data_IF_991648716951
#
_entry.id   IF_991648716951
#
_cell.length_a   1.000
_cell.length_b   1.000
_cell.length_c   1.000
_cell.angle_alpha   90.00
_cell.angle_beta   90.00
_cell.angle_gamma   90.00
#
_symmetry.space_group_name_H-M   'P 1'
#
loop_
_entity.id
_entity.type
_entity.pdbx_description
1 polymer ?
#
# COMPACT_ATOMS: atom_id res chain seq x y z
N UNK A 1 3.87 16.56 -17.63
CA UNK A 1 4.53 15.62 -17.42
C UNK A 1 4.89 14.12 -17.96
N UNK A 2 5.58 13.40 -18.51
CA UNK A 2 5.22 12.37 -18.77
C UNK A 2 4.87 11.30 -17.32
N UNK A 3 4.05 10.48 -17.73
CA UNK A 3 3.49 9.67 -16.77
C UNK A 3 4.20 8.74 -16.03
N UNK A 4 5.09 8.45 -16.93
CA UNK A 4 6.39 7.74 -16.20
C UNK A 4 7.14 8.03 -15.58
N UNK A 5 7.46 9.55 -15.33
CA UNK A 5 7.92 10.42 -14.49
C UNK A 5 7.27 10.51 -13.41
N UNK A 6 5.86 11.04 -13.64
CA UNK A 6 4.95 11.09 -12.76
C UNK A 6 4.98 9.89 -11.71
N UNK A 7 4.41 8.72 -12.21
CA UNK A 7 4.99 7.51 -11.47
C UNK A 7 6.34 7.50 -10.53
N UNK A 8 7.59 7.68 -11.02
CA UNK A 8 8.55 7.84 -10.49
C UNK A 8 9.00 8.67 -8.96
N UNK A 9 8.47 9.67 -9.62
CA UNK A 9 8.91 11.01 -8.31
C UNK A 9 7.48 10.48 -7.71
N UNK A 10 5.99 9.85 -7.46
CA UNK A 10 5.19 9.70 -6.32
C UNK A 10 6.08 8.60 -5.80
N UNK A 11 6.33 7.62 -6.46
CA UNK A 11 7.38 6.21 -5.85
C UNK A 11 8.13 6.82 -4.84
N UNK A 12 8.90 7.91 -5.03
CA UNK A 12 10.25 8.23 -4.68
C UNK A 12 9.98 9.02 -3.53
N UNK A 13 9.13 9.86 -3.50
CA UNK A 13 8.57 10.71 -2.39
C UNK A 13 7.67 9.64 -1.73
N UNK A 14 6.55 9.22 -2.02
CA UNK A 14 5.58 8.26 -1.43
C UNK A 14 6.39 6.96 -0.51
N UNK A 15 7.42 6.17 -1.35
CA UNK A 15 8.19 5.51 -0.83
C UNK A 15 8.73 5.84 0.29
N UNK A 16 9.59 6.81 -0.06
CA UNK A 16 10.60 7.47 1.29
C UNK A 16 10.01 7.71 2.50
N UNK A 17 8.91 8.20 2.10
CA UNK A 17 7.94 8.91 3.22
C UNK A 17 6.81 7.86 3.82
N UNK A 18 6.55 6.21 3.01
CA UNK A 18 5.82 5.53 4.13
C UNK A 18 7.42 4.87 5.08
N UNK A 19 8.50 4.28 4.49
CA UNK A 19 9.89 3.90 5.60
C UNK A 19 10.31 5.27 6.55
N UNK A 20 10.48 6.00 6.33
CA UNK A 20 10.23 7.65 7.17
C UNK A 20 9.28 7.38 8.61
N UNK A 21 7.75 6.83 8.19
CA UNK A 21 6.74 6.99 9.23
C UNK A 21 7.29 5.49 9.93
N UNK A 22 7.16 4.55 9.46
CA UNK A 22 7.79 2.87 10.26
C UNK A 22 9.27 3.98 11.17
N UNK A 23 10.19 4.31 10.19
CA UNK A 23 11.35 4.42 10.69
C UNK A 23 11.37 5.52 12.34
N UNK A 24 10.36 6.46 11.95
CA UNK A 24 9.67 7.43 12.83
C UNK A 24 9.25 6.89 14.08
N UNK A 25 8.43 6.47 13.90
CA UNK A 25 7.01 5.90 14.75
C UNK A 25 7.70 4.55 15.26
N UNK A 26 8.32 3.61 14.98
CA UNK A 26 8.80 2.72 15.29
C UNK A 26 9.97 3.13 16.32
N UNK A 27 10.77 3.77 15.73
CA UNK A 27 12.42 4.13 16.51
C UNK A 27 12.35 5.59 17.91
N UNK A 28 11.28 6.56 17.36
CA UNK A 28 10.91 7.67 18.67
C UNK A 28 9.88 6.71 19.59
N UNK A 29 8.88 6.00 19.63
CA UNK A 29 8.05 5.81 20.39
C UNK A 29 7.68 4.18 20.06
N UNK A 30 9.15 4.35 21.05
CA UNK A 30 9.63 2.39 21.40
C UNK A 30 8.32 1.62 22.63
N UNK A 31 7.60 3.24 22.90
CA UNK A 31 6.82 2.38 23.93
C UNK A 31 5.48 1.54 23.45
N UNK A 32 4.84 1.85 22.26
CA UNK A 32 3.84 1.95 21.21
C UNK A 32 3.80 0.78 20.33
N UNK A 33 5.12 -0.02 19.99
CA UNK A 33 5.30 -0.67 19.35
C UNK A 33 4.99 -1.88 19.41
N UNK A 34 4.22 -2.62 20.57
CA UNK A 34 3.78 -3.96 20.58
C UNK A 34 1.81 -3.49 20.38
N UNK A 35 1.48 -2.27 20.76
CA UNK A 35 0.19 -2.10 20.34
C UNK A 35 0.10 -1.26 18.58
N UNK A 36 0.83 -1.23 18.30
CA UNK A 36 0.85 -1.03 17.06
C UNK A 36 0.42 -2.30 16.15
N UNK A 37 0.48 -3.50 16.75
CA UNK A 37 0.33 -5.07 16.08
C UNK A 37 -1.00 -5.22 16.43
N UNK A 38 -1.47 -4.20 16.99
CA UNK A 38 -2.93 -4.18 17.32
C UNK A 38 -3.31 -5.72 18.65
N UNK A 39 -2.53 -5.68 19.28
CA UNK A 39 -2.47 -6.66 20.59
C UNK A 39 -2.18 -8.31 19.82
N UNK A 40 -1.33 -8.16 18.60
CA UNK A 40 -0.83 -9.46 17.80
C UNK A 40 0.37 -9.77 18.34
N UNK A 41 -0.11 -10.97 19.47
CA UNK A 41 1.66 -11.46 19.57
C UNK A 41 2.25 -12.64 19.27
N UNK A 42 3.19 -13.21 20.22
CA UNK A 42 4.12 -14.27 19.43
C UNK A 42 4.16 -14.97 17.98
N UNK A 43 3.28 -16.04 17.35
CA UNK A 43 4.20 -16.50 16.71
C UNK A 43 3.12 -15.28 15.09
N UNK A 44 2.24 -15.37 15.82
CA UNK A 44 1.08 -14.64 14.62
C UNK A 44 1.74 -13.13 14.40
N UNK A 45 2.50 -12.06 15.25
CA UNK A 45 3.42 -11.01 14.85
C UNK A 45 4.17 -11.34 13.85
N UNK A 46 4.99 -12.21 14.24
CA UNK A 46 6.13 -12.93 12.88
C UNK A 46 5.79 -13.06 11.51
N UNK A 47 4.29 -13.98 11.68
CA UNK A 47 4.24 -14.06 10.35
C UNK A 47 3.35 -12.82 9.72
N UNK A 48 2.73 -11.86 10.53
CA UNK A 48 2.31 -10.34 9.59
C UNK A 48 3.66 -9.32 9.70
N UNK A 49 4.58 -9.26 10.13
CA UNK A 49 5.97 -8.81 9.94
C UNK A 49 6.38 -9.83 8.02
N UNK A 50 6.14 -10.87 8.57
CA UNK A 50 6.91 -11.78 7.36
C UNK A 50 6.32 -11.01 5.91
N UNK A 51 4.71 -11.35 6.14
CA UNK A 51 3.77 -10.78 5.20
C UNK A 51 3.91 -9.47 4.61
N UNK A 52 4.30 -8.91 5.61
CA UNK A 52 4.47 -7.65 5.24
C UNK A 52 5.59 -6.81 3.92
N UNK A 53 6.61 -7.84 5.22
CA UNK A 53 8.55 -7.89 3.99
C UNK A 53 8.05 -8.34 2.91
N UNK A 54 7.21 -9.21 2.29
CA UNK A 54 7.20 -10.06 1.51
C UNK A 54 6.01 -8.89 0.40
N UNK A 55 5.12 -8.39 0.65
CA UNK A 55 4.46 -7.35 0.36
C UNK A 55 5.38 -6.39 -0.18
N UNK A 56 6.19 -5.79 0.40
CA UNK A 56 7.12 -4.72 0.28
C UNK A 56 7.64 -4.93 -1.56
N UNK A 57 8.72 -6.00 -1.36
CA UNK A 57 9.24 -6.71 -2.24
C UNK A 57 8.38 -7.00 -3.59
N UNK A 58 6.93 -7.42 -3.21
CA UNK A 58 6.12 -7.69 -4.40
C UNK A 58 5.74 -6.00 -5.08
N UNK A 59 5.65 -5.36 -4.16
CA UNK A 59 5.40 -3.75 -4.54
C UNK A 59 6.64 -3.41 -5.65
N UNK A 60 8.05 -3.38 -4.91
CA UNK A 60 9.14 -3.39 -5.92
C UNK A 60 9.47 -4.40 -7.28
N UNK A 61 9.03 -5.25 -7.07
CA UNK A 61 8.38 -5.97 -8.46
C UNK A 61 7.51 -5.20 -9.14
N UNK A 62 6.30 -5.11 -8.70
CA UNK A 62 5.39 -4.23 -9.62
C UNK A 62 6.02 -2.84 -10.24
N UNK A 63 6.89 -2.20 -9.69
CA UNK A 63 7.37 -0.94 -9.87
C UNK A 63 8.17 -0.97 -11.02
N UNK A 64 9.25 -2.82 -10.59
CA UNK A 64 9.77 -2.36 -12.20
C UNK A 64 9.49 -3.04 -13.17
N UNK A 65 8.53 -3.45 -13.47
CA UNK A 65 7.47 -3.98 -14.28
C UNK A 65 7.41 -2.99 -15.54
N UNK A 66 6.31 -1.98 -14.06
CA UNK A 66 5.95 -0.71 -14.83
C UNK A 66 6.74 0.10 -15.07
N UNK A 67 8.42 0.51 -14.80
CA UNK A 67 9.07 1.46 -15.08
C UNK A 67 10.29 0.82 -16.49
N UNK A 68 10.44 -0.28 -16.30
CA UNK A 68 11.49 -0.94 -17.06
C UNK A 68 10.80 -1.94 -18.38
N UNK A 69 9.93 -2.19 -18.35
CA UNK A 69 9.32 -3.48 -19.38
C UNK A 69 7.89 -2.91 -20.03
N UNK A 70 7.17 -2.04 -19.31
CA UNK A 70 5.90 -1.40 -20.13
C UNK A 70 5.87 -0.51 -20.16
N UNK A 71 5.23 0.32 -20.58
CA UNK A 71 5.14 1.59 -20.63
C UNK A 71 3.29 1.78 -19.78
N UNK A 72 3.49 2.60 -18.97
CA UNK A 72 2.42 3.17 -18.34
C UNK A 72 1.01 3.40 -19.08
N UNK A 73 1.39 4.06 -20.24
CA UNK A 73 0.35 4.77 -21.35
C UNK A 73 -0.46 3.18 -21.59
N UNK A 74 -0.31 2.09 -21.83
CA UNK A 74 -0.48 1.13 -22.44
C UNK A 74 -1.78 0.43 -21.57
N UNK A 75 -1.75 0.53 -20.02
CA UNK A 75 -2.27 0.15 -19.03
C UNK A 75 -3.77 0.93 -18.79
N UNK A 76 -3.51 2.33 -19.43
CA UNK A 76 -4.08 3.65 -18.34
C UNK A 76 -4.83 3.98 -19.89
N UNK A 77 -4.84 4.14 -20.57
CA UNK A 77 -5.54 4.55 -21.94
C UNK A 77 -6.84 4.68 -21.86
N UNK A 78 -7.58 3.58 -21.14
CA UNK A 78 -8.98 3.40 -21.34
C UNK A 78 -9.32 3.81 -19.62
N UNK A 79 -8.99 4.48 -19.12
CA UNK A 79 -9.46 4.72 -18.14
C UNK A 79 -9.38 6.85 -17.76
N UNK A 80 -10.31 7.00 -17.21
CA UNK A 80 -11.12 9.05 -17.30
C UNK A 80 -10.08 9.19 -16.76
N UNK A 81 -8.33 9.29 -16.10
CA UNK A 81 -7.53 9.81 -15.93
C UNK A 81 -5.92 9.39 -17.42
N UNK A 82 -6.74 8.56 -17.66
CA UNK A 82 -5.69 7.77 -19.19
C UNK A 82 -4.39 6.93 -18.05
N UNK A 83 -3.48 7.61 -18.29
CA UNK A 83 -1.80 6.79 -18.10
C UNK A 83 -1.80 7.57 -16.67
N UNK A 84 -2.07 8.09 -16.16
CA UNK A 84 -1.94 9.00 -15.20
C UNK A 84 -2.97 8.07 -13.49
N UNK A 85 -4.19 7.68 -14.46
CA UNK A 85 -4.69 6.67 -13.11
C UNK A 85 -3.79 5.68 -12.21
N UNK A 86 -2.66 5.02 -12.90
CA UNK A 86 -1.80 4.21 -12.14
C UNK A 86 -1.13 5.14 -10.90
N UNK A 87 -0.16 6.48 -11.48
CA UNK A 87 0.18 7.34 -10.58
C UNK A 87 -0.92 7.49 -9.35
N UNK A 88 -2.23 8.20 -9.99
CA UNK A 88 -2.51 8.80 -9.08
C UNK A 88 -3.36 7.59 -7.86
N UNK A 89 -3.50 6.14 -8.53
CA UNK A 89 -4.19 4.96 -7.31
C UNK A 89 -2.83 4.90 -6.36
N UNK A 90 -1.63 4.49 -7.19
CA UNK A 90 -0.04 4.26 -6.75
C UNK A 90 0.24 5.54 -5.64
N UNK A 91 -0.29 6.94 -5.60
CA UNK A 91 -0.23 8.27 -4.70
C UNK A 91 -1.23 7.92 -3.70
N UNK A 92 -1.88 7.93 -3.85
CA UNK A 92 -2.95 7.55 -2.83
C UNK A 92 -2.96 6.15 -1.83
N UNK A 93 -1.91 5.36 -2.49
CA UNK A 93 -2.03 4.32 -1.89
C UNK A 93 -0.76 4.78 -0.97
N UNK A 94 0.22 5.06 -1.44
CA UNK A 94 1.60 5.45 -0.73
C UNK A 94 1.38 6.35 0.66
N UNK A 95 0.18 7.37 -0.17
CA UNK A 95 0.09 8.42 0.99
C UNK A 95 -0.95 8.20 2.22
N UNK A 96 -1.84 7.04 1.86
CA UNK A 96 -2.32 6.89 2.80
C UNK A 96 -1.60 5.80 4.25
N UNK A 97 -1.17 4.74 2.92
CA UNK A 97 0.10 3.74 3.56
C UNK A 97 1.46 4.36 4.80
N UNK A 98 1.55 5.76 4.53
CA UNK A 98 2.34 7.31 5.34
C UNK A 98 1.70 7.26 6.57
N UNK A 99 0.32 7.94 6.34
CA UNK A 99 -0.23 8.51 7.13
C UNK A 99 -0.84 7.50 8.79
N UNK A 100 -1.30 5.93 8.49
CA UNK A 100 -1.88 5.53 9.34
C UNK A 100 -1.06 5.66 10.65
N UNK A 101 0.38 5.08 10.32
CA UNK A 101 1.44 4.97 11.73
C UNK A 101 1.13 6.64 12.57
N UNK A 102 1.85 7.13 12.03
CA UNK A 102 1.38 8.45 12.76
C UNK A 102 0.23 8.50 13.08
N UNK A 103 -0.72 8.18 12.76
CA UNK A 103 -2.07 8.59 13.38
C UNK A 103 -2.88 7.57 14.43
N UNK A 104 -1.72 6.43 13.88
CA UNK A 104 -2.44 5.44 15.39
C UNK A 104 -1.77 5.56 16.16
N UNK A 105 -0.58 6.52 16.73
CA UNK A 105 0.60 6.49 17.68
C UNK A 105 -0.63 7.94 18.40
N UNK A 106 -0.39 8.80 17.16
CA UNK A 106 -1.63 9.92 17.71
C UNK A 106 -2.77 9.97 18.77
N UNK A 107 -3.86 8.35 18.15
CA UNK A 107 -4.66 8.08 18.93
C UNK A 107 -4.26 7.39 20.42
N UNK A 108 -3.06 6.53 20.22
CA UNK A 108 -2.55 5.82 21.66
C UNK A 108 -2.12 6.94 22.76
N UNK A 109 -1.75 8.14 21.83
CA UNK A 109 -1.25 9.06 22.99
C UNK A 109 -2.02 10.09 23.34
N UNK A 110 -3.36 10.17 22.67
CA UNK A 110 -4.08 11.05 22.90
C UNK A 110 -5.61 10.70 23.39
N UNK A 111 -6.05 9.42 23.16
CA UNK A 111 -7.10 8.33 23.43
C UNK A 111 -8.31 9.45 22.84
N UNK A 112 -7.91 10.02 22.02
CA UNK A 112 -8.52 10.70 20.71
C UNK A 112 -9.46 10.00 20.04
N UNK A 113 -10.64 9.81 19.27
CA UNK A 113 -11.35 9.34 18.46
C UNK A 113 -11.57 9.59 17.14
N UNK A 114 -10.85 10.89 17.08
CA UNK A 114 -10.33 11.72 15.40
C UNK A 114 -9.52 10.96 14.97
N UNK A 115 -8.53 10.32 15.52
CA UNK A 115 -7.54 9.95 14.91
C UNK A 115 -7.43 8.39 14.74
N UNK A 116 -8.09 7.61 15.87
CA UNK A 116 -8.67 6.23 15.24
C UNK A 116 -9.02 6.70 13.53
N UNK A 117 -10.69 7.36 13.08
CA UNK A 117 -11.11 7.51 12.47
C UNK A 117 -9.96 7.55 10.95
N UNK A 118 -8.96 8.88 11.24
CA UNK A 118 -7.87 8.83 10.78
C UNK A 118 -6.84 7.59 10.36
N UNK A 119 -6.59 6.72 10.74
CA UNK A 119 -6.25 5.83 11.00
C UNK A 119 -6.85 4.51 9.99
N UNK A 120 -7.75 4.44 10.39
CA UNK A 120 -9.03 3.08 9.89
C UNK A 120 -9.47 3.74 8.40
N UNK A 121 -9.31 4.88 8.43
CA UNK A 121 -9.93 5.64 7.14
C UNK A 121 -8.44 5.47 6.24
N UNK A 122 -7.32 5.90 6.32
CA UNK A 122 -5.86 5.12 6.05
C UNK A 122 -5.56 4.40 5.23
N UNK A 123 -5.90 2.87 6.39
CA UNK A 123 -6.21 1.61 6.09
C UNK A 123 -7.28 1.39 4.87
N UNK A 124 -8.32 1.58 5.03
CA UNK A 124 -9.05 1.30 3.72
C UNK A 124 -8.73 2.24 2.25
N UNK A 125 -8.49 3.12 2.15
CA UNK A 125 -8.10 4.31 1.01
C UNK A 125 -6.68 3.18 0.91
N UNK A 126 -5.71 2.72 1.35
CA UNK A 126 -4.85 2.21 1.03
C UNK A 126 -5.27 0.50 0.24
N UNK A 127 -6.10 0.10 1.13
CA UNK A 127 -6.55 -1.17 0.69
C UNK A 127 -7.55 -1.19 -0.62
N UNK A 128 -8.20 -0.04 -0.76
CA UNK A 128 -9.25 -0.13 -2.02
C UNK A 128 -8.17 0.73 -3.10
N UNK A 129 -7.06 1.40 -2.90
CA UNK A 129 -6.13 1.64 -4.25
C UNK A 129 -5.59 1.14 -4.52
N UNK A 130 -5.10 -0.38 -3.78
CA UNK A 130 -3.94 -1.73 -4.21
C UNK A 130 -5.44 -2.49 -5.35
N UNK A 131 -6.89 -2.66 -4.25
CA UNK A 131 -7.49 -3.74 -4.71
C UNK A 131 -8.00 -3.19 -6.42
N UNK A 132 -8.36 -1.72 -6.54
CA UNK A 132 -8.40 -0.69 -8.05
C UNK A 132 -7.34 -1.18 -8.89
N UNK A 133 -6.06 -0.77 -8.46
CA UNK A 133 -4.98 -1.41 -9.43
C UNK A 133 -5.03 -2.68 -9.41
N UNK A 134 -5.60 -3.62 -8.78
CA UNK A 134 -5.64 -5.14 -9.25
C UNK A 134 -6.04 -5.45 -10.03
N UNK A 135 -7.47 -5.26 -9.83
CA UNK A 135 -8.69 -4.82 -10.50
C UNK A 135 -8.18 -4.73 -12.04
N UNK A 136 -7.77 -3.43 -12.38
CA UNK A 136 -6.87 -2.79 -13.46
C UNK A 136 -6.17 -3.56 -14.44
N UNK A 137 -5.48 -4.44 -13.72
CA UNK A 137 -4.82 -5.45 -14.09
C UNK A 137 -4.80 -7.07 -14.91
N UNK A 138 -5.76 -7.55 -13.59
CA UNK A 138 -6.65 -8.41 -13.57
C UNK A 138 -7.47 -8.59 -14.79
N UNK A 139 -8.39 -7.50 -14.79
CA UNK A 139 -9.34 -7.54 -16.32
C UNK A 139 -8.85 -6.64 -17.15
N UNK A 140 -7.42 -6.54 -18.06
CA UNK A 140 -7.03 -5.71 -18.99
C UNK A 140 -6.94 -6.79 -19.90
N UNK A 141 -8.27 -6.84 -20.93
CA UNK A 141 -8.61 -7.53 -22.04
C UNK A 141 -8.18 -6.75 -23.56
N UNK A 142 -7.48 -5.78 -23.35
CA UNK A 142 -7.26 -5.19 -24.46
C UNK A 142 -6.30 -4.67 -25.04
N UNK A 143 -4.85 -4.71 -24.05
CA UNK A 143 -3.74 -4.29 -23.98
C UNK A 143 -2.83 -5.68 -24.66
N UNK A 144 -2.06 -4.65 -25.78
CA UNK A 144 -1.16 -6.22 -26.42
C UNK A 144 0.42 -6.27 -25.44
N UNK A 145 0.68 -6.43 -24.31
CA UNK A 145 1.24 -6.82 -23.74
C UNK A 145 1.36 -8.56 -23.10
N UNK A 146 2.87 -8.30 -23.10
CA UNK A 146 3.16 -9.77 -23.19
C UNK A 146 2.53 -10.73 -21.70
N UNK A 147 2.15 -11.77 -21.74
CA UNK A 147 0.97 -12.17 -21.12
C UNK A 147 1.69 -12.58 -19.35
N UNK A 148 3.11 -12.52 -19.42
CA UNK A 148 3.96 -12.78 -18.75
C UNK A 148 4.02 -11.73 -17.72
N UNK A 149 4.10 -10.05 -18.16
CA UNK A 149 4.56 -9.31 -17.70
C UNK A 149 3.17 -9.14 -16.63
N UNK A 150 2.30 -9.15 -17.23
CA UNK A 150 0.45 -8.67 -17.00
C UNK A 150 0.07 -9.81 -15.36
N UNK A 151 0.77 -11.46 -15.70
CA UNK A 151 0.65 -12.03 -14.48
C UNK A 151 1.90 -11.64 -13.50
N UNK A 152 2.77 -11.69 -13.73
CA UNK A 152 3.66 -10.93 -12.67
C UNK A 152 2.93 -9.47 -11.91
N UNK A 153 2.81 -8.86 -12.55
CA UNK A 153 2.39 -7.61 -12.19
C UNK A 153 0.92 -7.76 -10.93
N UNK A 154 -0.50 -8.43 -11.91
CA UNK A 154 -0.98 -9.11 -11.08
C UNK A 154 -0.76 -9.79 -9.92
N UNK A 155 0.43 -10.52 -9.65
CA UNK A 155 0.27 -11.94 -8.57
C UNK A 155 1.00 -10.60 -7.47
N UNK A 156 1.84 -9.64 -8.34
CA UNK A 156 2.33 -8.58 -6.59
C UNK A 156 2.01 -7.95 -6.65
N UNK A 157 0.18 -7.20 -7.14
CA UNK A 157 -0.48 -6.28 -6.62
C UNK A 157 -1.42 -7.55 -5.95
N UNK A 158 -1.51 -8.48 -6.57
CA UNK A 158 -2.78 -9.20 -5.13
C UNK A 158 -2.30 -9.47 -4.21
N UNK A 159 -0.52 -10.07 -4.36
CA UNK A 159 -0.19 -10.33 -2.65
C UNK A 159 -0.02 -9.05 -1.62
N UNK A 160 0.11 -7.88 -2.25
CA UNK A 160 0.33 -6.73 -1.37
C UNK A 160 -1.44 -6.22 -1.17
N UNK A 161 -2.31 -6.26 -2.12
CA UNK A 161 -4.12 -5.96 -1.74
C UNK A 161 -4.58 -7.02 -0.42
N UNK A 162 -3.74 -8.25 -0.61
CA UNK A 162 -3.74 -9.13 0.37
C UNK A 162 -3.35 -8.74 1.65
N UNK A 163 -2.78 -8.32 1.78
CA UNK A 163 -1.58 -7.51 3.35
C UNK A 163 -2.68 -6.74 3.70
N UNK A 164 -2.91 -5.83 2.46
CA UNK A 164 -3.24 -4.30 3.47
C UNK A 164 -4.95 -4.35 3.35
N UNK A 165 -5.55 -5.13 2.94
CA UNK A 165 -6.67 -5.20 3.03
C UNK A 165 -7.23 -6.55 3.92
N UNK A 166 -6.69 -7.53 3.41
CA UNK A 166 -7.26 -8.43 4.63
C UNK A 166 -6.45 -8.44 6.03
N UNK A 167 -5.24 -8.48 6.46
CA UNK A 167 -4.33 -8.13 7.11
C UNK A 167 -4.39 -6.94 7.98
N UNK A 168 -4.30 -5.63 7.45
CA UNK A 168 -4.60 -4.54 7.71
C UNK A 168 -6.11 -4.01 7.93
N UNK A 169 -6.76 -3.75 7.05
CA UNK A 169 -7.94 -3.23 6.80
C UNK A 169 -9.18 -3.71 7.73
N UNK A 170 -9.00 -5.45 7.96
CA UNK A 170 -10.00 -6.19 8.71
C UNK A 170 -9.73 -6.70 9.73
N UNK A 171 -8.32 -7.58 9.79
CA UNK A 171 -7.97 -8.07 10.89
C UNK A 171 -7.42 -7.50 11.70
N UNK A 172 -6.23 -5.96 11.30
CA UNK A 172 -5.95 -5.54 12.28
C UNK A 172 -6.90 -4.52 13.06
N UNK A 173 -7.63 -3.76 12.39
CA UNK A 173 -8.80 -2.94 12.80
C UNK A 173 -9.80 -4.00 14.02
N UNK A 174 -10.23 -4.84 13.71
CA UNK A 174 -10.84 -6.33 14.34
C UNK A 174 -10.34 -6.17 15.42
N UNK A 175 -9.13 -6.81 15.62
CA UNK A 175 -8.01 -7.23 16.79
C UNK A 175 -7.41 -5.95 17.85
N UNK A 176 -7.30 -4.47 17.32
CA UNK A 176 -7.14 -3.66 17.70
C UNK A 176 -7.30 -3.25 18.83
N UNK A 177 -9.30 -3.55 19.13
CA UNK A 177 -9.21 -3.02 20.59
C UNK A 177 -9.79 -4.21 21.46
N UNK A 178 -9.39 -5.14 21.06
CA UNK A 178 -9.56 -7.04 22.21
C UNK A 178 -8.22 -6.52 22.91
#
# INVERSE_FOLDING_TARGET
MNAQTVFLIVNLIGGVAVLGSYAIGLGYFPEYRDELWGGINGIWRNVLITVMLLSGAAYLTFCYFIVFREDIHTYGTHFILGPHTISLLTGLFLLSATMWMPSAILYMHTENNIWWVFTVGALWVTALSLLSLTGMYAFSTTAPIPVFDRIVCTVSLSIITFHCLVLDAIVWVFVFHK
#
